data_IF_806629752165
#
_entry.id   IF_806629752165
#
_cell.length_a   1.000
_cell.length_b   1.000
_cell.length_c   1.000
_cell.angle_alpha   90.00
_cell.angle_beta   90.00
_cell.angle_gamma   90.00
#
_symmetry.space_group_name_H-M   'P 1'
#
loop_
_entity.id
_entity.type
_entity.pdbx_description
1 polymer ?
#
# COMPACT_ATOMS: atom_id res chain seq x y z
N UNK A 1 -5.64 3.81 30.65
CA UNK A 1 -4.72 3.06 29.85
C UNK A 1 -4.75 2.71 28.68
N UNK A 2 -5.96 2.22 28.60
CA UNK A 2 -6.64 1.32 27.28
C UNK A 2 -7.04 2.33 25.90
N UNK A 3 -7.56 3.61 26.56
CA UNK A 3 -7.58 4.82 25.65
C UNK A 3 -6.47 5.58 24.88
N UNK A 4 -5.36 5.65 25.67
CA UNK A 4 -3.95 5.73 25.43
C UNK A 4 -3.29 4.89 24.51
N UNK A 5 -3.74 3.57 24.40
CA UNK A 5 -2.88 2.72 24.15
C UNK A 5 -3.92 2.71 22.49
N UNK A 6 -5.33 2.83 22.36
CA UNK A 6 -5.51 3.09 21.22
C UNK A 6 -5.53 4.51 20.64
N UNK A 7 -5.36 5.49 21.33
CA UNK A 7 -4.79 6.81 20.65
C UNK A 7 -3.54 6.42 19.61
N UNK A 8 -2.31 5.73 20.18
CA UNK A 8 -1.54 5.52 20.15
C UNK A 8 -1.30 4.32 18.60
N UNK A 9 -2.22 3.61 18.89
CA UNK A 9 -2.21 2.79 17.70
C UNK A 9 -2.85 3.61 16.71
N UNK A 10 -3.87 4.15 16.65
CA UNK A 10 -4.39 5.09 15.70
C UNK A 10 -3.57 5.94 14.92
N UNK A 11 -2.71 6.91 15.83
CA UNK A 11 -2.12 7.62 15.16
C UNK A 11 -1.07 6.88 14.48
N UNK A 12 -0.62 5.46 15.05
CA UNK A 12 0.66 4.95 13.82
C UNK A 12 -0.30 4.25 12.43
N UNK A 13 -1.27 4.13 12.39
CA UNK A 13 -2.11 3.82 11.39
C UNK A 13 -1.94 4.62 10.83
N UNK A 14 -2.87 6.04 11.02
CA UNK A 14 -2.70 7.25 10.13
C UNK A 14 -1.31 7.42 9.62
N UNK A 15 -0.88 7.57 10.12
CA UNK A 15 1.27 7.99 9.83
C UNK A 15 1.41 6.87 8.64
N UNK A 16 1.40 5.65 9.05
CA UNK A 16 1.83 4.58 7.73
C UNK A 16 1.40 4.65 6.87
N UNK A 17 -0.28 4.70 7.00
CA UNK A 17 -0.85 5.27 5.41
C UNK A 17 -0.63 6.71 4.81
N UNK A 18 -0.30 7.62 5.70
CA UNK A 18 0.31 8.98 5.11
C UNK A 18 1.31 8.42 4.01
N UNK A 19 1.75 7.57 3.54
CA UNK A 19 3.34 7.39 2.59
C UNK A 19 2.15 7.40 1.45
N UNK A 20 0.68 6.41 1.77
CA UNK A 20 0.25 6.09 0.22
C UNK A 20 -0.80 7.40 -0.39
N UNK A 21 -1.21 7.56 1.04
CA UNK A 21 -2.26 9.34 0.95
C UNK A 21 -1.11 10.40 0.13
N UNK A 22 0.22 10.60 0.33
CA UNK A 22 0.97 11.38 -0.48
C UNK A 22 1.82 10.63 -1.79
N UNK A 23 1.39 9.58 -1.79
CA UNK A 23 1.93 8.27 -3.09
C UNK A 23 2.17 9.20 -4.80
N UNK A 24 0.95 10.08 -4.87
CA UNK A 24 1.17 10.89 -6.23
C UNK A 24 1.53 12.18 -6.38
N UNK A 25 1.71 12.51 -5.17
CA UNK A 25 2.02 14.37 -4.87
C UNK A 25 2.71 14.14 -3.52
N UNK A 26 3.43 15.27 -3.24
CA UNK A 26 3.96 15.70 -2.24
C UNK A 26 5.95 15.00 -1.69
N UNK A 27 5.76 13.75 -0.91
CA UNK A 27 6.92 13.31 -0.27
C UNK A 27 7.58 12.76 -1.48
N UNK A 28 8.43 13.02 -1.98
CA UNK A 28 9.54 12.33 -2.41
C UNK A 28 10.70 11.20 -1.55
N UNK A 29 11.15 9.81 -2.17
CA UNK A 29 11.96 9.34 -1.27
C UNK A 29 13.38 9.21 -1.91
N UNK A 30 14.16 7.96 -1.94
CA UNK A 30 15.60 8.31 -2.12
C UNK A 30 15.97 8.28 -3.56
N UNK A 31 15.08 8.13 -4.43
CA UNK A 31 15.41 8.19 -5.84
C UNK A 31 14.94 10.04 -6.03
N UNK A 32 14.75 11.19 -5.24
CA UNK A 32 14.11 11.96 -5.39
C UNK A 32 13.32 12.25 -5.86
N UNK A 33 11.92 10.77 -6.14
CA UNK A 33 10.98 11.09 -7.07
C UNK A 33 9.86 10.72 -6.00
N UNK A 34 8.03 11.10 -6.32
CA UNK A 34 6.95 10.21 -5.61
C UNK A 34 7.24 8.92 -5.84
N UNK A 35 6.51 8.21 -4.59
CA UNK A 35 6.52 6.59 -4.85
C UNK A 35 5.52 6.40 -5.58
N UNK A 36 4.31 6.73 -6.21
CA UNK A 36 4.24 6.10 -7.77
C UNK A 36 4.64 7.68 -8.57
N UNK A 37 5.39 7.01 -9.69
CA UNK A 37 5.60 8.07 -10.55
C UNK A 37 5.70 7.17 -12.39
N UNK A 38 5.69 7.83 -12.91
CA UNK A 38 5.67 7.26 -14.43
C UNK A 38 7.73 7.77 -14.77
N UNK A 39 8.27 8.29 -13.67
CA UNK A 39 9.63 8.87 -14.48
C UNK A 39 10.62 8.45 -13.15
N UNK A 40 10.48 7.23 -12.36
CA UNK A 40 11.99 7.04 -11.71
C UNK A 40 13.32 6.56 -12.38
N UNK A 41 14.17 7.41 -11.99
CA UNK A 41 15.43 7.34 -12.57
C UNK A 41 15.79 6.16 -12.50
N UNK A 42 16.82 5.62 -13.87
CA UNK A 42 17.41 4.43 -13.16
C UNK A 42 18.94 4.83 -13.20
N UNK A 43 19.89 4.03 -12.88
CA UNK A 43 21.43 4.37 -12.72
C UNK A 43 22.16 4.31 -13.88
N UNK A 44 21.39 3.40 -14.62
CA UNK A 44 22.10 2.94 -16.07
C UNK A 44 21.66 3.79 -16.70
N UNK A 45 20.86 4.97 -16.70
CA UNK A 45 20.43 5.86 -17.71
C UNK A 45 18.36 5.55 -17.87
N UNK A 46 17.93 6.47 -18.06
CA UNK A 46 16.09 6.23 -18.53
C UNK A 46 15.88 6.32 -16.92
N UNK A 47 13.85 5.93 -17.52
CA UNK A 47 13.35 6.24 -16.66
C UNK A 47 12.29 4.62 -16.38
N UNK A 48 11.68 4.41 -15.29
CA UNK A 48 10.89 3.25 -14.91
C UNK A 48 9.59 3.92 -14.32
N UNK A 49 8.16 3.01 -14.55
CA UNK A 49 7.02 3.42 -14.21
C UNK A 49 6.72 2.69 -13.30
N UNK A 50 6.01 2.88 -11.87
CA UNK A 50 5.34 1.86 -11.16
C UNK A 50 3.94 2.14 -11.44
N UNK A 51 3.76 3.39 -12.19
CA UNK A 51 1.93 3.41 -12.70
C UNK A 51 1.52 3.51 -13.89
N UNK A 52 0.07 3.51 -14.26
CA UNK A 52 -0.12 3.76 -15.37
C UNK A 52 0.27 5.07 -15.90
N UNK A 53 0.07 5.53 -16.84
CA UNK A 53 0.34 6.72 -17.54
C UNK A 53 -0.98 7.61 -17.52
N UNK A 54 -1.96 7.22 -17.82
CA UNK A 54 -3.15 7.92 -17.78
C UNK A 54 -4.24 7.14 -16.32
N UNK A 55 -4.22 7.83 -14.78
CA UNK A 55 -5.04 7.55 -14.11
C UNK A 55 -6.17 6.25 -14.81
N UNK A 56 -6.56 5.26 -13.78
CA UNK A 56 -7.74 4.58 -14.19
C UNK A 56 -8.45 3.95 -12.98
N UNK A 57 -9.58 4.52 -12.78
CA UNK A 57 -10.76 3.75 -11.56
C UNK A 57 -10.03 1.93 -11.27
N UNK A 58 -10.42 1.64 -10.17
CA UNK A 58 -10.38 0.42 -10.06
C UNK A 58 -11.75 -0.21 -10.67
N UNK A 59 -11.41 -1.11 -12.28
CA UNK A 59 -12.07 -2.11 -12.62
C UNK A 59 -11.07 -3.37 -13.59
N UNK A 60 -11.73 -4.23 -14.47
CA UNK A 60 -11.18 -5.65 -14.25
C UNK A 60 -10.04 -4.96 -14.97
N UNK A 61 -10.28 -4.52 -16.62
CA UNK A 61 -9.45 -3.64 -17.31
C UNK A 61 -8.23 -3.52 -16.70
N UNK A 62 -8.43 -2.42 -15.92
CA UNK A 62 -7.47 -1.45 -15.23
C UNK A 62 -6.33 -2.47 -14.25
N UNK A 63 -6.92 -3.34 -13.80
CA UNK A 63 -6.35 -4.16 -12.45
C UNK A 63 -5.33 -5.41 -13.61
N UNK A 64 -6.17 -5.61 -14.91
CA UNK A 64 -5.39 -6.85 -15.64
C UNK A 64 -4.24 -6.28 -16.23
N UNK A 65 -4.11 -4.70 -16.73
CA UNK A 65 -3.33 -3.63 -17.36
C UNK A 65 -2.02 -3.62 -16.30
N UNK A 66 -2.68 -3.52 -15.17
CA UNK A 66 -1.35 -3.46 -13.70
C UNK A 66 -0.42 -4.80 -13.72
N UNK A 67 -1.86 -5.67 -14.12
CA UNK A 67 -1.03 -7.30 -13.67
C UNK A 67 0.13 -7.68 -14.46
N UNK A 68 0.01 -7.16 -16.04
CA UNK A 68 0.33 -7.34 -16.92
C UNK A 68 2.04 -6.34 -17.21
N UNK A 69 1.83 -4.89 -16.67
CA UNK A 69 2.53 -3.88 -16.28
C UNK A 69 3.98 -4.18 -15.48
N UNK A 70 3.59 -5.07 -14.72
CA UNK A 70 4.32 -5.54 -13.08
C UNK A 70 5.05 -6.34 -13.68
N UNK A 71 4.28 -7.18 -14.70
CA UNK A 71 5.15 -8.37 -15.15
C UNK A 71 6.09 -8.02 -16.00
N UNK A 72 6.08 -6.79 -16.72
CA UNK A 72 7.19 -6.90 -17.75
C UNK A 72 8.16 -5.20 -16.95
N UNK A 73 8.24 -5.31 -16.01
CA UNK A 73 9.39 -4.49 -14.82
C UNK A 73 10.30 -4.85 -15.04
N UNK A 74 11.57 -4.02 -15.30
CA UNK A 74 12.95 -4.17 -15.47
C UNK A 74 13.81 -3.71 -13.81
N UNK A 75 14.85 -4.13 -14.24
CA UNK A 75 15.86 -3.91 -12.73
C UNK A 75 16.62 -2.45 -13.33
N UNK A 76 17.45 -1.89 -12.57
CA UNK A 76 18.12 -0.85 -13.04
C UNK A 76 19.38 -1.25 -14.09
N UNK A 77 19.44 -2.34 -14.72
CA UNK A 77 20.57 -2.92 -15.87
C UNK A 77 19.29 -3.21 -16.72
N UNK A 78 17.77 -2.59 -17.08
CA UNK A 78 16.83 -2.96 -17.88
C UNK A 78 17.12 -4.82 -18.14
N UNK A 79 17.10 -5.71 -17.17
CA UNK A 79 16.57 -6.81 -16.78
C UNK A 79 15.85 -7.56 -16.58
N UNK A 80 14.63 -8.27 -16.59
CA UNK A 80 13.37 -8.87 -16.54
C UNK A 80 13.83 -8.97 -15.05
N UNK A 81 12.42 -8.47 -14.14
CA UNK A 81 12.62 -8.97 -12.69
C UNK A 81 11.06 -9.89 -12.21
N UNK A 82 10.27 -10.12 -13.65
CA UNK A 82 9.18 -11.41 -13.58
C UNK A 82 8.60 -10.83 -12.16
N UNK A 83 8.75 -9.80 -11.66
CA UNK A 83 7.80 -9.05 -10.59
C UNK A 83 6.45 -9.61 -10.48
N UNK A 84 5.87 -9.74 -9.20
CA UNK A 84 4.43 -10.57 -9.56
C UNK A 84 3.69 -9.57 -8.30
N UNK A 85 2.31 -8.99 -8.66
CA UNK A 85 1.43 -8.61 -7.68
C UNK A 85 1.21 -9.12 -6.46
N UNK A 86 0.90 -9.33 -4.69
CA UNK A 86 0.51 -10.07 -4.16
C UNK A 86 -0.61 -9.12 -3.50
N UNK A 87 -0.77 -7.92 -2.94
CA UNK A 87 -1.88 -7.64 -2.46
C UNK A 87 -2.60 -6.42 -3.01
N UNK A 88 -4.26 -6.17 -2.69
CA UNK A 88 -4.68 -5.21 -3.43
C UNK A 88 -4.90 -3.97 -2.06
N UNK A 89 -4.51 -2.70 -2.09
CA UNK A 89 -4.62 -2.34 -1.21
C UNK A 89 -5.87 -0.96 -1.53
N UNK A 90 -6.95 -0.89 -0.81
CA UNK A 90 -8.29 -0.32 -1.36
C UNK A 90 -8.76 0.98 -0.28
N UNK A 91 -9.61 1.91 -0.38
CA UNK A 91 -10.34 2.60 0.57
C UNK A 91 -11.65 2.08 0.99
N UNK A 92 -12.52 2.13 2.05
CA UNK A 92 -13.65 1.42 2.03
C UNK A 92 -14.60 1.20 0.74
N UNK A 93 -14.89 2.61 0.25
CA UNK A 93 -15.42 2.61 -1.50
C UNK A 93 -15.29 1.52 -2.30
N UNK A 94 -14.54 1.45 -2.28
CA UNK A 94 -14.28 0.23 -3.66
C UNK A 94 -14.10 -1.01 -2.75
N UNK A 95 -14.38 -1.63 -1.55
CA UNK A 95 -14.76 -2.93 -1.36
C UNK A 95 -15.10 -3.58 -1.73
N UNK A 96 -16.45 -2.97 -2.41
CA UNK A 96 -17.54 -4.34 -3.11
C UNK A 96 -16.96 -4.39 -4.58
N UNK A 97 -16.56 -3.60 -5.22
CA UNK A 97 -15.56 -3.71 -6.54
C UNK A 97 -14.54 -4.28 -6.61
N UNK A 98 -13.90 -4.51 -5.33
CA UNK A 98 -12.68 -5.22 -5.20
C UNK A 98 -13.23 -6.72 -4.83
N UNK A 99 -14.39 -7.01 -3.64
CA UNK A 99 -15.22 -8.08 -3.93
C UNK A 99 -15.52 -9.07 -5.24
N UNK A 100 -16.41 -8.48 -6.17
CA UNK A 100 -16.71 -8.43 -7.35
C UNK A 100 -15.27 -8.79 -8.18
N UNK A 101 -14.13 -8.08 -8.23
CA UNK A 101 -13.50 -8.22 -8.92
C UNK A 101 -12.47 -9.43 -8.89
N UNK A 102 -12.05 -9.64 -7.03
CA UNK A 102 -11.38 -10.85 -7.18
C UNK A 102 -11.82 -12.20 -6.07
N UNK A 103 -13.43 -12.09 -5.82
CA UNK A 103 -13.76 -13.17 -5.48
C UNK A 103 -14.95 -13.97 -6.38
N UNK A 104 -15.44 -13.36 -7.38
CA UNK A 104 -16.70 -13.60 -8.01
C UNK A 104 -16.07 -14.78 -8.89
N UNK A 105 -16.56 -16.21 -9.35
CA UNK A 105 -16.24 -17.68 -10.26
C UNK A 105 -16.45 -16.45 -11.13
N UNK A 106 -17.74 -15.72 -11.43
CA UNK A 106 -18.01 -15.40 -12.98
C UNK A 106 -17.48 -14.49 -13.40
N UNK A 107 -17.62 -13.87 -14.81
CA UNK A 107 -17.36 -12.20 -15.22
C UNK A 107 -18.57 -11.63 -14.40
N UNK A 108 -18.37 -10.57 -13.95
CA UNK A 108 -19.37 -9.48 -13.71
C UNK A 108 -19.72 -8.62 -14.82
N UNK A 109 -21.51 -8.60 -15.10
CA UNK A 109 -21.92 -7.75 -15.81
C UNK A 109 -22.08 -8.34 -17.23
N UNK A 110 -21.58 -9.44 -17.32
CA UNK A 110 -21.56 -10.36 -18.97
C UNK A 110 -23.17 -11.35 -18.53
N UNK A 111 -23.81 -11.45 -19.93
CA UNK A 111 -25.04 -12.26 -19.86
C UNK A 111 -24.76 -13.77 -20.41
N UNK A 112 -22.79 -13.71 -20.61
CA UNK A 112 -22.77 -15.08 -21.36
C UNK A 112 -21.72 -15.85 -20.33
N UNK A 113 -20.94 -17.42 -20.04
CA UNK A 113 -21.26 -17.63 -18.46
C UNK A 113 -19.14 -17.55 -18.75
N UNK A 114 -18.72 -16.52 -18.92
CA UNK A 114 -17.53 -16.02 -19.19
C UNK A 114 -16.84 -16.38 -17.81
N UNK A 115 -15.75 -17.03 -17.40
CA UNK A 115 -14.69 -17.03 -16.35
C UNK A 115 -14.27 -15.78 -15.88
N UNK A 116 -14.31 -15.61 -14.51
CA UNK A 116 -13.11 -14.15 -14.08
C UNK A 116 -11.61 -14.64 -13.88
N UNK A 117 -10.95 -14.32 -14.98
CA UNK A 117 -9.68 -14.31 -15.33
C UNK A 117 -8.62 -13.50 -14.38
N UNK A 118 -8.69 -12.91 -13.62
CA UNK A 118 -8.45 -12.45 -12.33
C UNK A 118 -8.43 -13.34 -10.98
N UNK A 119 -9.44 -13.73 -10.74
CA UNK A 119 -9.46 -15.01 -9.91
C UNK A 119 -9.02 -16.37 -9.86
N UNK A 120 -9.09 -16.76 -11.49
CA UNK A 120 -8.93 -17.79 -11.99
C UNK A 120 -7.12 -17.75 -12.05
N UNK A 121 -5.94 -16.50 -12.29
CA UNK A 121 -5.05 -17.19 -12.61
C UNK A 121 -4.58 -16.86 -11.03
N UNK A 122 -5.33 -16.75 -9.72
CA UNK A 122 -4.60 -15.81 -8.97
C UNK A 122 -3.43 -14.67 -8.97
N UNK A 123 -3.74 -13.72 -9.54
CA UNK A 123 -3.52 -12.56 -10.17
C UNK A 123 -2.81 -11.63 -8.78
N UNK A 124 -4.11 -12.27 -7.76
CA UNK A 124 -3.41 -11.37 -6.45
C UNK A 124 -3.45 -12.30 -5.39
N UNK A 125 -2.62 -13.10 -4.76
CA UNK A 125 -2.66 -14.26 -4.02
C UNK A 125 -3.05 -13.74 -2.69
N UNK A 126 -2.77 -12.80 -2.26
CA UNK A 126 -3.34 -11.97 -0.85
C UNK A 126 -4.39 -11.28 -1.05
N UNK A 127 -5.33 -11.35 -1.88
CA UNK A 127 -6.46 -10.87 -2.16
C UNK A 127 -6.35 -9.19 -1.86
N UNK A 128 -7.59 -8.62 -1.15
CA UNK A 128 -7.24 -7.22 -0.89
C UNK A 128 -7.41 -7.07 0.80
N UNK A 129 -6.81 -5.72 0.90
CA UNK A 129 -6.72 -4.84 2.49
C UNK A 129 -7.56 -3.46 2.48
N UNK A 130 -8.89 -3.32 3.20
CA UNK A 130 -9.26 -2.18 3.19
C UNK A 130 -8.77 -1.46 4.21
N UNK A 131 -8.00 -0.37 3.85
CA UNK A 131 -7.29 0.97 4.80
C UNK A 131 -8.39 1.95 4.72
N UNK A 132 -9.17 2.52 5.93
CA UNK A 132 -9.58 3.25 6.39
C UNK A 132 -9.39 4.58 6.29
N UNK A 133 -7.82 4.60 6.35
CA UNK A 133 -7.19 5.93 6.47
C UNK A 133 -6.61 6.60 5.20
N UNK A 134 -7.31 5.99 4.23
CA UNK A 134 -6.87 6.56 2.10
C UNK A 134 -7.78 7.69 2.45
N UNK A 135 -7.14 8.92 2.31
CA UNK A 135 -8.00 10.10 1.84
C UNK A 135 -8.74 10.23 0.56
N UNK A 136 -8.09 9.71 -0.35
CA UNK A 136 -8.69 9.32 -1.53
C UNK A 136 -9.26 8.24 -1.70
N UNK A 137 -10.78 8.43 -2.38
CA UNK A 137 -11.98 7.39 -2.46
C UNK A 137 -12.03 6.83 -3.65
N UNK A 138 -10.95 6.40 -4.48
CA UNK A 138 -10.73 5.79 -5.62
C UNK A 138 -9.39 5.82 -6.20
N UNK A 139 -8.56 6.06 -5.13
CA UNK A 139 -7.06 5.85 -5.54
C UNK A 139 -6.86 3.78 -5.13
N UNK A 140 -5.93 2.80 -5.36
CA UNK A 140 -6.07 1.55 -5.28
C UNK A 140 -4.15 1.32 -5.47
N UNK A 141 -3.98 0.57 -4.97
CA UNK A 141 -2.42 0.32 -4.76
C UNK A 141 -2.47 -1.44 -5.03
N UNK A 142 -1.26 -1.49 -5.59
CA UNK A 142 -1.23 -3.12 -5.84
C UNK A 142 0.63 -3.12 -4.91
N UNK A 143 0.53 -4.02 -4.04
CA UNK A 143 1.49 -4.69 -3.56
C UNK A 143 2.41 -5.68 -4.83
N UNK A 144 3.81 -5.77 -4.31
CA UNK A 144 4.50 -6.83 -5.25
C UNK A 144 5.67 -8.01 -4.54
N UNK A 145 6.29 -8.95 -4.55
CA UNK A 145 6.56 -9.84 -4.06
C UNK A 145 8.38 -8.72 -4.55
N UNK A 146 8.68 -8.00 -4.82
CA UNK A 146 9.68 -7.11 -5.05
C UNK A 146 10.15 -6.86 -3.95
N UNK A 147 11.12 -7.26 -3.45
CA UNK A 147 11.87 -6.87 -1.87
C UNK A 147 12.07 -5.80 -1.54
N UNK A 148 12.14 -5.26 -0.01
CA UNK A 148 12.65 -3.71 0.10
C UNK A 148 11.76 -2.59 -0.23
N UNK A 149 9.91 -2.86 -0.36
CA UNK A 149 9.29 -1.72 -0.45
C UNK A 149 8.70 -1.20 0.76
N UNK A 150 7.50 -0.92 0.90
CA UNK A 150 7.22 -0.39 2.23
C UNK A 150 7.46 -0.93 3.36
N UNK A 151 8.00 0.31 4.18
CA UNK A 151 8.75 -0.52 5.37
C UNK A 151 8.48 -0.02 6.68
N UNK A 152 8.08 -0.49 7.96
CA UNK A 152 8.15 0.10 8.87
C UNK A 152 8.94 -0.28 9.93
N UNK A 153 9.86 0.62 9.96
CA UNK A 153 11.17 0.65 11.06
C UNK A 153 10.39 1.08 12.95
N UNK A 154 11.16 -0.33 13.25
CA UNK A 154 10.39 0.13 14.81
C UNK A 154 12.05 0.24 15.60
N UNK A 155 12.24 1.19 16.10
CA UNK A 155 13.72 1.60 17.00
C UNK A 155 13.35 1.43 18.76
N UNK A 156 12.70 1.63 18.82
CA UNK A 156 11.71 1.50 20.24
C UNK A 156 10.58 0.86 20.37
N UNK A 157 9.94 -0.37 20.57
CA UNK A 157 8.51 -0.60 20.83
C UNK A 157 7.70 0.48 21.83
N UNK A 158 6.15 -0.30 21.74
CA UNK A 158 5.16 0.28 22.43
C UNK A 158 5.91 0.43 23.96
N UNK A 159 5.99 1.26 24.73
CA UNK A 159 5.80 0.62 26.16
C UNK A 159 5.64 1.72 27.29
N UNK A 160 4.45 1.37 28.49
CA UNK A 160 3.65 1.79 29.27
C UNK A 160 4.15 2.21 30.19
N UNK A 161 4.02 2.90 31.09
CA UNK A 161 4.68 3.37 32.68
C UNK A 161 3.31 3.86 33.20
N UNK A 162 3.43 3.83 34.65
CA UNK A 162 2.73 4.57 35.22
C UNK A 162 3.17 4.79 36.63
N UNK A 163 3.07 6.55 37.02
CA UNK A 163 3.39 6.64 37.86
C UNK A 163 2.77 7.29 39.10
N UNK A 164 2.34 7.39 40.13
CA UNK A 164 1.98 7.97 40.91
C UNK A 164 2.45 9.19 41.86
N UNK A 165 1.87 10.78 41.88
CA UNK A 165 1.95 12.06 42.02
C UNK A 165 2.29 12.13 43.26
N UNK A 166 3.36 12.21 43.94
CA UNK A 166 2.90 12.08 45.44
C UNK A 166 2.44 12.96 46.52
N UNK A 167 2.69 14.33 45.50
CA UNK A 167 1.67 16.02 45.90
C UNK A 167 0.42 15.89 45.49
N UNK A 168 0.25 15.31 44.57
CA UNK A 168 -1.46 15.83 44.36
C UNK A 168 -2.09 14.28 44.63
N UNK A 169 -1.56 13.18 44.47
CA UNK A 169 -2.31 11.79 44.59
C UNK A 169 -2.78 11.29 43.46
N UNK A 170 -2.90 12.17 42.33
CA UNK A 170 -3.23 11.84 41.00
C UNK A 170 -1.86 10.77 40.45
N UNK A 171 -3.16 9.81 39.82
CA UNK A 171 -1.89 8.50 38.84
C UNK A 171 -1.33 9.01 37.56
N UNK A 172 -0.37 9.16 37.02
CA UNK A 172 0.34 9.29 35.54
C UNK A 172 0.46 8.11 34.89
N UNK A 173 -0.25 8.58 33.41
CA UNK A 173 0.04 7.64 32.60
C UNK A 173 1.06 8.19 31.63
N UNK A 174 2.10 7.28 31.26
CA UNK A 174 2.86 7.71 29.87
C UNK A 174 3.01 5.97 29.27
N UNK A 175 3.01 6.70 27.85
CA UNK A 175 3.16 5.33 26.54
C UNK A 175 4.18 6.06 25.52
N UNK A 176 5.08 5.58 25.36
CA UNK A 176 6.05 5.86 24.60
C UNK A 176 6.47 4.89 23.63
N UNK A 177 6.52 5.38 22.26
CA UNK A 177 6.85 4.53 21.07
C UNK A 177 8.02 5.50 20.37
N UNK A 178 8.78 4.56 19.61
CA UNK A 178 9.62 5.17 18.48
C UNK A 178 10.04 4.66 17.70
N UNK A 179 9.12 5.27 16.06
CA UNK A 179 9.15 4.51 14.58
C UNK A 179 9.30 4.95 13.63
N UNK A 180 9.56 4.62 12.49
CA UNK A 180 9.62 5.57 11.42
C UNK A 180 9.17 4.43 10.24
N UNK A 181 8.44 5.31 9.00
CA UNK A 181 7.70 4.53 7.96
C UNK A 181 8.32 5.06 6.71
N UNK A 182 8.65 4.35 5.95
CA UNK A 182 9.36 4.67 4.75
C UNK A 182 9.34 3.52 3.65
N UNK A 183 10.01 4.19 2.24
CA UNK A 183 10.04 3.17 0.84
C UNK A 183 11.13 3.09 0.65
N UNK A 184 12.19 1.79 0.53
CA UNK A 184 13.48 1.68 0.19
C UNK A 184 13.42 1.56 -1.84
N UNK A 185 12.49 0.49 -2.02
CA UNK A 185 12.16 0.52 -3.75
C UNK A 185 10.94 0.83 -3.74
N UNK A 186 10.36 1.35 -5.22
CA UNK A 186 8.84 2.03 -5.44
C UNK A 186 8.49 1.04 -6.15
N UNK A 187 9.22 -0.20 -6.63
CA UNK A 187 8.47 -1.18 -6.86
C UNK A 187 7.81 -2.60 -6.47
N UNK A 188 7.97 -2.13 -5.02
CA UNK A 188 7.78 -3.42 -3.34
C UNK A 188 6.38 -3.10 -3.30
#
# INVERSE_FOLDING_TARGET
TKALARAMAYTKQVKGTAILNSAFAGTTYGDGVVLCSTAHPLVSGGTNSNRPTVAADLNETSLEAAVIQIAGWTDERSLLIAAKPRKLIIPPNLQFVATRLLESEGRVGTADNDINALRNNGSVPEGYAVNHYLTDTDAWFLTTDVPNGLKHFVRTPMSTSMDADFDTGNSRYKARERYSFGVSDPLG
#
